data_IF_294229116339
#
_entry.id   IF_294229116339
#
_cell.length_a   1.000
_cell.length_b   1.000
_cell.length_c   1.000
_cell.angle_alpha   90.00
_cell.angle_beta   90.00
_cell.angle_gamma   90.00
#
_symmetry.space_group_name_H-M   'P 1'
#
loop_
_entity.id
_entity.type
_entity.pdbx_description
1 polymer ?
#
# COMPACT_ATOMS: atom_id res chain seq x y z
N UNK A 1 -12.40 -0.65 7.37
CA UNK A 1 -11.59 0.46 7.41
C UNK A 1 -10.79 1.39 7.99
N UNK A 2 -9.57 1.14 7.38
CA UNK A 2 -8.25 1.48 8.23
C UNK A 2 -8.17 3.02 8.40
N UNK A 3 -7.79 3.39 9.54
CA UNK A 3 -7.22 5.04 9.57
C UNK A 3 -5.96 5.13 9.33
N UNK A 4 -5.43 5.36 8.38
CA UNK A 4 -4.20 6.13 7.85
C UNK A 4 -4.12 7.48 7.74
N UNK A 5 -2.52 8.15 7.96
CA UNK A 5 -2.14 9.29 7.02
C UNK A 5 -1.63 9.19 5.86
N UNK A 6 -2.03 9.64 4.87
CA UNK A 6 -1.40 9.17 3.50
C UNK A 6 -0.17 9.87 3.71
N UNK A 7 0.82 10.27 4.19
CA UNK A 7 1.91 11.41 4.71
C UNK A 7 3.00 10.05 5.24
N UNK A 8 2.57 9.00 5.88
CA UNK A 8 3.33 8.10 6.35
C UNK A 8 3.28 6.84 5.94
N UNK A 9 2.65 6.74 4.81
CA UNK A 9 2.59 6.05 4.53
C UNK A 9 3.90 4.91 3.67
N UNK A 10 5.18 6.16 3.24
CA UNK A 10 6.04 5.42 2.89
C UNK A 10 6.82 4.24 3.98
N UNK A 11 7.28 2.88 3.28
CA UNK A 11 7.49 1.84 4.15
C UNK A 11 6.74 1.07 5.09
N UNK A 12 5.06 1.46 5.30
CA UNK A 12 4.27 1.03 5.35
C UNK A 12 4.06 -0.43 5.41
N UNK A 13 3.78 -1.14 6.08
CA UNK A 13 3.72 -3.06 5.90
C UNK A 13 2.37 -3.29 5.99
N UNK A 14 1.69 -3.94 4.34
CA UNK A 14 0.28 -4.28 4.05
C UNK A 14 0.36 -5.27 4.12
N UNK A 15 -0.68 -6.59 4.51
CA UNK A 15 -0.62 -7.76 4.17
C UNK A 15 -2.19 -7.69 3.42
N UNK A 16 -1.87 -8.47 2.48
CA UNK A 16 -3.14 -8.62 0.95
C UNK A 16 -3.97 -9.15 1.88
N UNK A 17 -5.73 -9.01 1.82
CA UNK A 17 -6.85 -9.92 2.76
C UNK A 17 -6.94 -11.43 1.65
N UNK A 18 -6.81 -11.03 0.22
CA UNK A 18 -7.09 -12.28 -0.48
C UNK A 18 -5.77 -11.96 -1.08
N UNK A 19 -4.87 -12.61 -1.09
CA UNK A 19 -3.32 -13.03 -1.40
C UNK A 19 -3.71 -13.71 -2.80
N UNK A 20 -3.25 -13.51 -3.83
CA UNK A 20 -3.13 -13.40 -5.92
C UNK A 20 -1.08 -13.72 -5.69
N UNK A 21 -1.45 -14.77 -6.55
CA UNK A 21 0.30 -15.41 -6.93
C UNK A 21 1.30 -15.62 -5.89
N UNK A 22 0.48 -15.65 -4.83
CA UNK A 22 1.29 -16.13 -3.51
C UNK A 22 1.95 -14.61 -3.26
N UNK A 23 1.34 -13.59 -3.36
CA UNK A 23 1.91 -12.46 -2.87
C UNK A 23 0.82 -11.70 -1.54
N UNK A 24 1.33 -12.08 -1.11
CA UNK A 24 0.68 -11.96 0.84
C UNK A 24 1.34 -10.78 1.02
N UNK A 25 2.83 -10.37 1.41
CA UNK A 25 2.91 -8.95 1.78
C UNK A 25 3.24 -8.35 0.72
N UNK A 26 3.04 -6.96 1.47
CA UNK A 26 3.37 -5.63 0.74
C UNK A 26 3.86 -4.43 1.28
N UNK A 27 5.36 -3.63 0.81
CA UNK A 27 5.35 -2.60 1.13
C UNK A 27 5.33 -1.53 0.30
N UNK A 28 4.96 -0.21 0.77
CA UNK A 28 5.08 0.82 -0.28
C UNK A 28 6.25 1.66 0.14
N UNK A 29 7.11 1.57 -1.01
CA UNK A 29 8.46 1.73 -1.72
C UNK A 29 8.12 3.68 -2.19
N UNK A 30 7.45 4.29 -2.47
CA UNK A 30 7.40 5.60 -2.81
C UNK A 30 5.80 5.95 -2.73
N UNK A 31 5.82 7.35 -2.65
CA UNK A 31 4.96 8.30 -2.47
C UNK A 31 4.88 9.34 -3.62
N UNK A 32 3.69 9.76 -4.32
CA UNK A 32 3.44 10.56 -5.28
C UNK A 32 2.92 11.39 -5.03
N UNK A 33 2.77 12.63 -5.26
CA UNK A 33 2.03 14.13 -4.89
C UNK A 33 2.36 14.92 -5.98
N UNK A 34 0.63 15.48 -5.72
CA UNK A 34 1.06 16.67 -6.60
C UNK A 34 1.45 17.96 -6.37
N UNK A 35 1.93 18.68 -6.77
CA UNK A 35 2.44 20.13 -6.46
C UNK A 35 2.00 20.85 -5.07
N UNK A 36 0.97 20.50 -5.02
CA UNK A 36 0.81 21.26 -3.29
C UNK A 36 1.72 20.42 -2.42
N UNK A 37 1.93 18.86 -2.67
CA UNK A 37 2.41 18.09 -1.42
C UNK A 37 1.16 17.06 -1.50
N UNK A 38 0.16 17.03 -1.50
CA UNK A 38 -0.92 15.74 -1.48
C UNK A 38 -0.67 14.55 -2.21
N UNK A 39 -0.49 13.67 -1.31
CA UNK A 39 -0.50 12.39 -1.66
C UNK A 39 -0.82 11.66 -2.47
N UNK A 40 -1.12 11.16 -3.63
CA UNK A 40 -2.40 10.93 -4.57
C UNK A 40 -2.25 9.54 -5.10
N UNK A 41 -1.19 8.57 -4.80
CA UNK A 41 -0.51 7.35 -5.38
C UNK A 41 0.52 7.03 -4.53
N UNK A 42 0.55 5.38 -4.12
CA UNK A 42 1.96 4.99 -3.73
C UNK A 42 1.78 3.84 -4.62
N UNK A 43 3.32 3.88 -4.42
CA UNK A 43 3.83 2.45 -5.10
C UNK A 43 3.53 1.34 -3.95
N UNK A 44 3.65 0.33 -4.66
CA UNK A 44 3.27 -1.32 -3.51
C UNK A 44 3.96 -2.33 -4.15
N UNK A 45 5.20 -3.03 -3.41
CA UNK A 45 5.73 -3.47 -3.81
C UNK A 45 5.56 -4.72 -2.98
N UNK A 46 4.93 -6.02 -3.45
CA UNK A 46 5.00 -7.36 -3.19
C UNK A 46 6.76 -7.82 -2.46
N UNK A 47 7.01 -8.18 -1.41
CA UNK A 47 7.91 -8.31 -0.68
C UNK A 47 8.60 -9.72 -1.48
N UNK A 48 7.77 -10.92 -1.70
CA UNK A 48 7.89 -12.01 -2.53
C UNK A 48 8.52 -12.22 -3.73
N UNK A 49 7.81 -11.36 -4.90
CA UNK A 49 7.73 -11.60 -6.15
C UNK A 49 8.99 -10.10 -6.52
N UNK A 50 8.76 -9.04 -5.29
CA UNK A 50 9.63 -7.84 -6.11
C UNK A 50 8.57 -6.84 -7.05
N UNK A 51 7.53 -8.05 -7.54
CA UNK A 51 6.10 -6.93 -8.70
C UNK A 51 5.99 -5.79 -7.39
N UNK A 52 6.32 -4.42 -8.19
CA UNK A 52 5.46 -3.53 -7.96
C UNK A 52 4.29 -2.43 -8.38
N UNK A 53 3.24 -2.35 -8.23
CA UNK A 53 1.84 -1.89 -8.72
C UNK A 53 1.65 -0.20 -8.27
N UNK A 54 1.46 0.46 -8.89
CA UNK A 54 1.09 2.08 -8.36
C UNK A 54 -0.45 2.23 -8.57
N UNK A 55 -1.40 2.82 -7.11
CA UNK A 55 -2.81 2.43 -7.13
C UNK A 55 -2.58 4.02 -5.94
N UNK A 56 -4.11 4.11 -5.84
CA UNK A 56 -4.93 5.38 -5.07
C UNK A 56 -4.56 4.65 -3.79
N UNK A 57 -3.61 6.07 -3.18
CA UNK A 57 -3.36 5.74 -1.62
C UNK A 57 -4.54 5.50 -0.82
N UNK A 58 -6.03 5.68 -1.40
CA UNK A 58 -7.20 5.43 -0.68
C UNK A 58 -7.70 3.72 -0.70
N UNK A 59 -7.31 3.56 -1.61
CA UNK A 59 -7.43 1.65 -1.68
C UNK A 59 -6.87 1.01 -0.22
N UNK A 60 -5.94 1.58 0.11
CA UNK A 60 -5.24 1.10 1.64
C UNK A 60 -6.05 1.25 2.79
N UNK A 61 -7.78 1.82 2.55
CA UNK A 61 -8.33 2.06 3.81
C UNK A 61 -9.23 0.72 3.65
N UNK A 62 -9.39 0.59 2.26
CA UNK A 62 -10.55 -1.10 2.30
C UNK A 62 -9.76 -2.08 2.96
N UNK A 63 -10.19 -2.18 4.35
CA UNK A 63 -9.83 -3.26 4.82
C UNK A 63 -10.15 -4.93 4.78
N UNK A 64 -11.01 -5.01 3.45
CA UNK A 64 -11.52 -6.34 2.99
C UNK A 64 -10.49 -6.56 1.61
N UNK A 65 -9.56 -5.18 1.60
CA UNK A 65 -8.36 -5.92 0.50
C UNK A 65 -7.11 -5.50 1.04
N UNK A 66 -6.77 -4.79 1.99
CA UNK A 66 -5.68 -4.54 2.62
C UNK A 66 -5.57 -4.23 4.28
N UNK A 67 -4.60 -5.09 4.68
CA UNK A 67 -4.66 -5.34 5.99
C UNK A 67 -3.48 -4.32 7.10
N UNK A 68 -3.75 -3.58 7.55
CA UNK A 68 -2.12 -3.23 7.96
C UNK A 68 -1.19 -4.03 9.13
N UNK A 69 0.18 -3.72 8.61
CA UNK A 69 1.03 -4.74 9.12
C UNK A 69 1.16 -6.06 8.68
N UNK A 70 2.35 -6.77 8.95
CA UNK A 70 2.56 -8.33 8.87
C UNK A 70 1.60 -9.22 9.59
N UNK A 71 0.36 -9.66 8.76
CA UNK A 71 -0.31 -11.14 8.94
C UNK A 71 -0.47 -11.65 8.25
#
# INVERSE_FOLDING_TARGET
MNRINPSKLLLSKWTAAHPRNREKHFLVTELFRDEEGTVLDVELQAVLTQRSERLPWQSLKASDDWILGWK
#
